data_IF_001164449456
#
_entry.id   IF_001164449456
#
_cell.length_a   1.000
_cell.length_b   1.000
_cell.length_c   1.000
_cell.angle_alpha   90.00
_cell.angle_beta   90.00
_cell.angle_gamma   90.00
#
_symmetry.space_group_name_H-M   'P 1'
#
loop_
_entity.id
_entity.type
_entity.pdbx_description
1 polymer ?
#
# COMPACT_ATOMS: atom_id res chain seq x y z
N UNK A 1 9.53 60.27 -6.80
CA UNK A 1 9.90 58.92 -8.06
C UNK A 1 11.27 58.18 -6.74
N UNK A 2 11.18 56.84 -6.28
CA UNK A 2 10.44 55.83 -6.88
C UNK A 2 10.11 54.76 -5.92
N UNK A 3 8.73 54.50 -6.25
CA UNK A 3 8.40 53.27 -5.14
C UNK A 3 9.05 51.99 -5.39
N UNK A 4 9.55 51.56 -3.96
CA UNK A 4 9.79 49.78 -4.31
C UNK A 4 8.71 49.00 -3.42
N UNK A 5 7.82 48.62 -4.03
CA UNK A 5 7.42 46.68 -3.59
C UNK A 5 8.06 46.16 -4.19
N UNK A 6 8.49 44.93 -3.64
CA UNK A 6 8.40 43.64 -4.43
C UNK A 6 7.77 42.72 -3.60
N UNK A 7 6.24 43.21 -3.51
CA UNK A 7 5.61 41.88 -2.99
C UNK A 7 5.89 40.64 -3.94
N UNK A 8 6.53 39.48 -3.58
CA UNK A 8 6.97 38.51 -4.37
C UNK A 8 6.57 37.37 -3.27
N UNK A 9 5.34 37.38 -2.88
CA UNK A 9 4.88 35.68 -2.42
C UNK A 9 4.80 34.83 -4.04
N UNK A 10 5.83 33.77 -3.90
CA UNK A 10 6.42 32.96 -4.56
C UNK A 10 4.86 32.21 -3.99
N UNK A 11 3.95 32.00 -4.69
CA UNK A 11 2.67 31.43 -5.05
C UNK A 11 3.10 30.10 -5.18
N UNK A 12 3.61 28.81 -4.08
CA UNK A 12 3.64 27.45 -4.75
C UNK A 12 2.68 26.80 -5.18
N UNK A 13 2.79 26.32 -6.68
CA UNK A 13 1.71 25.78 -7.34
C UNK A 13 0.52 24.76 -6.74
N UNK A 14 -0.54 25.35 -6.04
CA UNK A 14 -1.04 24.06 -5.51
C UNK A 14 -1.10 23.00 -6.50
N UNK A 15 0.27 21.83 -6.33
CA UNK A 15 -0.28 20.86 -7.05
C UNK A 15 -1.69 20.53 -5.95
N UNK A 16 -2.81 20.12 -6.42
CA UNK A 16 -3.98 19.22 -5.79
C UNK A 16 -3.93 18.29 -6.13
N UNK A 17 -2.90 17.13 -5.92
CA UNK A 17 -2.58 15.75 -5.68
C UNK A 17 -3.90 14.96 -5.45
N UNK A 18 -4.63 14.50 -6.58
CA UNK A 18 -5.55 13.66 -6.43
C UNK A 18 -5.39 12.54 -5.27
N UNK A 19 -6.99 12.78 -4.93
CA UNK A 19 -7.26 11.87 -3.56
C UNK A 19 -8.55 11.35 -3.86
N UNK A 20 -8.66 9.76 -3.42
CA UNK A 20 -9.72 8.94 -3.55
C UNK A 20 -10.47 9.43 -2.18
N UNK A 21 -11.42 8.93 -2.03
CA UNK A 21 -11.90 8.92 -0.71
C UNK A 21 -11.70 7.37 -0.66
N UNK A 22 -11.88 6.97 1.11
CA UNK A 22 -11.30 5.68 1.41
C UNK A 22 -12.35 4.53 0.73
N UNK A 23 -13.68 4.79 0.27
CA UNK A 23 -14.33 3.66 -0.09
C UNK A 23 -13.78 3.42 -1.68
N UNK A 24 -13.54 4.16 -2.38
CA UNK A 24 -13.01 4.27 -4.10
C UNK A 24 -11.67 3.72 -3.91
N UNK A 25 -10.43 4.02 -3.14
CA UNK A 25 -9.47 3.23 -2.69
C UNK A 25 -9.61 1.71 -2.10
N UNK A 26 -10.19 1.49 -1.49
CA UNK A 26 -10.89 0.11 -1.16
C UNK A 26 -11.61 -0.95 -2.00
N UNK A 27 -12.23 -0.08 -3.38
CA UNK A 27 -13.03 -0.32 -4.42
C UNK A 27 -11.41 -0.93 -5.23
N UNK A 28 -10.17 0.40 -5.28
CA UNK A 28 -9.46 -0.08 -6.16
C UNK A 28 -8.12 -1.14 -5.46
N UNK A 29 -8.43 -1.48 -4.41
CA UNK A 29 -7.88 -3.12 -3.67
C UNK A 29 -8.21 -4.27 -4.01
N UNK A 30 -10.00 -3.55 -3.71
CA UNK A 30 -10.56 -5.48 -4.21
C UNK A 30 -10.45 -5.81 -5.65
N UNK A 31 -10.27 -4.43 -6.73
CA UNK A 31 -10.72 -4.78 -8.39
C UNK A 31 -8.89 -5.69 -8.42
N UNK A 32 -7.84 -4.88 -7.62
CA UNK A 32 -6.38 -5.58 -8.01
C UNK A 32 -6.43 -6.41 -7.03
N UNK A 33 -7.30 -7.50 -6.18
CA UNK A 33 -7.14 -8.70 -5.80
C UNK A 33 -7.74 -9.90 -6.58
N UNK A 34 -9.24 -9.03 -7.27
CA UNK A 34 -9.90 -10.09 -8.15
C UNK A 34 -8.86 -10.01 -9.49
N UNK A 35 -8.28 -9.51 -9.72
CA UNK A 35 -7.36 -9.72 -10.91
C UNK A 35 -6.89 -10.56 -10.83
N UNK A 36 -6.05 -10.72 -9.27
CA UNK A 36 -4.70 -11.97 -9.05
C UNK A 36 -5.14 -12.99 -10.11
N UNK A 37 -3.95 -13.34 -10.03
CA UNK A 37 -3.97 -15.13 -11.28
C UNK A 37 -4.58 -15.75 -10.19
N UNK A 38 -4.55 -17.19 -10.60
CA UNK A 38 -5.84 -18.10 -10.22
C UNK A 38 -5.16 -18.60 -9.18
N UNK A 39 -3.97 -18.90 -9.03
CA UNK A 39 -3.06 -19.42 -8.11
C UNK A 39 -2.98 -18.81 -6.89
N UNK A 40 -3.13 -17.42 -6.79
CA UNK A 40 -2.98 -16.76 -5.56
C UNK A 40 -4.49 -16.92 -4.87
N UNK A 41 -5.31 -16.77 -5.61
CA UNK A 41 -7.13 -16.69 -5.24
C UNK A 41 -7.09 -17.91 -4.28
N UNK A 42 -6.41 -19.18 -4.13
CA UNK A 42 -6.46 -20.09 -3.18
C UNK A 42 -5.87 -20.24 -1.75
N UNK A 43 -4.60 -19.39 -1.51
CA UNK A 43 -4.27 -19.59 -0.28
C UNK A 43 -4.53 -17.67 -0.05
N UNK A 44 -5.21 -17.23 -0.63
CA UNK A 44 -5.49 -15.57 0.09
C UNK A 44 -7.05 -15.88 1.31
N UNK A 45 -7.03 -17.08 1.30
CA UNK A 45 -8.25 -17.64 1.95
C UNK A 45 -8.31 -16.79 3.14
N UNK A 46 -7.15 -16.78 3.70
CA UNK A 46 -6.56 -16.81 5.44
C UNK A 46 -5.71 -15.54 5.54
N UNK A 47 -6.42 -14.59 4.59
CA UNK A 47 -5.19 -13.16 4.75
C UNK A 47 -6.31 -12.42 4.59
N UNK A 48 -6.17 -11.40 5.53
CA UNK A 48 -7.14 -10.27 6.15
C UNK A 48 -6.47 -9.10 4.98
N UNK A 49 -6.73 -8.30 4.34
CA UNK A 49 -6.45 -6.90 3.67
C UNK A 49 -7.31 -5.81 3.73
N UNK A 50 -6.45 -5.04 4.66
CA UNK A 50 -6.60 -3.62 5.70
C UNK A 50 -6.05 -2.63 4.54
N UNK A 51 -7.21 -1.89 4.48
CA UNK A 51 -6.50 -0.02 3.90
C UNK A 51 -6.11 0.48 5.42
N UNK A 52 -4.82 1.36 5.50
CA UNK A 52 -4.60 2.48 6.29
C UNK A 52 -4.22 3.66 5.44
N UNK A 53 -4.04 4.69 6.31
CA UNK A 53 -4.08 5.96 5.88
C UNK A 53 -2.20 5.76 5.57
N UNK A 54 -1.76 5.65 6.57
CA UNK A 54 -0.06 5.76 6.48
C UNK A 54 -0.05 4.99 7.87
N UNK A 55 1.58 4.15 7.66
CA UNK A 55 2.21 3.56 8.72
C UNK A 55 2.43 4.19 10.15
N UNK A 56 2.18 4.31 11.06
CA UNK A 56 2.77 4.46 12.30
C UNK A 56 4.06 4.83 12.88
N UNK A 57 4.75 5.63 13.22
CA UNK A 57 6.22 5.79 13.40
C UNK A 57 6.90 4.69 14.07
N UNK A 58 6.23 4.19 15.21
CA UNK A 58 6.56 2.56 15.71
C UNK A 58 6.98 2.01 14.74
N UNK A 59 6.23 1.34 13.51
CA UNK A 59 6.34 0.46 12.49
C UNK A 59 7.93 0.80 11.50
N UNK A 60 7.57 2.33 11.49
CA UNK A 60 8.18 2.79 10.35
C UNK A 60 9.72 2.49 10.95
N UNK A 61 9.89 2.96 12.78
CA UNK A 61 11.58 2.72 13.13
C UNK A 61 11.31 1.11 13.31
N UNK A 62 10.44 0.35 13.42
CA UNK A 62 11.05 -1.15 13.56
C UNK A 62 11.41 -1.64 12.03
N UNK A 63 11.07 -1.10 10.61
CA UNK A 63 11.42 -1.49 9.05
C UNK A 63 12.68 -0.87 8.69
N UNK A 64 13.26 0.28 9.51
CA UNK A 64 14.07 0.80 9.31
C UNK A 64 13.96 1.94 8.36
N UNK A 65 12.63 2.78 7.95
CA UNK A 65 12.24 3.72 6.93
C UNK A 65 12.23 5.16 8.01
N UNK A 66 12.37 6.02 7.05
CA UNK A 66 12.58 7.02 7.33
C UNK A 66 11.26 8.21 7.31
N UNK A 67 10.59 7.79 6.54
CA UNK A 67 8.94 8.49 6.20
C UNK A 67 8.10 7.49 5.67
N UNK A 68 6.86 8.13 6.11
CA UNK A 68 5.85 7.26 6.02
C UNK A 68 5.72 7.18 4.61
N UNK A 69 6.27 7.83 3.43
CA UNK A 69 6.00 7.82 1.89
C UNK A 69 6.65 6.43 1.12
N UNK A 70 7.74 6.23 2.24
CA UNK A 70 8.52 4.82 1.73
C UNK A 70 7.68 3.60 1.99
N UNK A 71 6.59 3.46 2.72
CA UNK A 71 5.78 2.04 3.18
C UNK A 71 4.41 2.07 2.05
N UNK A 72 4.61 1.66 1.23
CA UNK A 72 2.82 1.39 0.22
C UNK A 72 2.39 0.10 0.71
N UNK A 73 2.56 -0.92 0.82
CA UNK A 73 2.28 -2.24 1.37
C UNK A 73 3.33 -2.38 2.42
N UNK A 74 2.12 -3.89 3.45
CA UNK A 74 3.09 -4.28 4.56
C UNK A 74 2.54 -6.03 4.53
N UNK A 75 2.93 -7.00 4.32
CA UNK A 75 2.58 -7.83 4.72
C UNK A 75 3.15 -8.91 6.27
N UNK A 76 2.24 -8.64 7.16
CA UNK A 76 2.80 -8.81 8.78
C UNK A 76 1.92 -10.36 8.79
N UNK A 77 2.93 -11.78 8.73
CA UNK A 77 2.46 -12.89 9.34
C UNK A 77 2.07 -12.51 10.70
N UNK A 78 1.50 -13.23 11.75
CA UNK A 78 1.41 -13.46 12.99
C UNK A 78 2.54 -14.72 13.09
N UNK A 79 3.83 -15.04 14.02
CA UNK A 79 4.20 -15.95 14.06
C UNK A 79 3.84 -16.51 15.16
N UNK A 80 4.17 -17.79 14.88
CA UNK A 80 3.43 -18.98 15.20
C UNK A 80 4.07 -19.55 16.65
N UNK A 81 4.65 -18.67 16.68
CA UNK A 81 5.31 -19.05 18.70
C UNK A 81 5.02 -18.04 19.66
N UNK A 82 4.13 -16.78 19.16
CA UNK A 82 3.57 -16.00 20.04
C UNK A 82 1.60 -16.79 20.25
N UNK A 83 1.56 -18.30 19.97
CA UNK A 83 0.67 -18.75 20.28
C UNK A 83 0.42 -19.13 21.87
N UNK A 84 -0.28 -18.55 22.72
CA UNK A 84 -0.87 -18.85 23.59
C UNK A 84 -1.48 -20.34 24.12
N UNK A 85 -1.84 -21.04 24.92
CA UNK A 85 -2.25 -22.33 24.54
C UNK A 85 -3.45 -22.16 24.19
N UNK A 86 -4.55 -21.24 24.48
CA UNK A 86 -5.77 -21.33 24.80
C UNK A 86 -6.73 -20.75 23.77
N UNK A 87 -6.02 -20.39 22.22
CA UNK A 87 -7.28 -19.58 21.69
C UNK A 87 -6.93 -20.71 20.04
N UNK A 88 -8.26 -21.37 20.21
CA UNK A 88 -8.84 -22.54 18.65
C UNK A 88 -8.75 -21.80 17.33
N UNK A 89 -8.09 -20.10 16.76
CA UNK A 89 -8.37 -19.21 16.07
C UNK A 89 -7.60 -19.34 14.79
N UNK A 90 -6.88 -20.15 14.35
CA UNK A 90 -5.66 -19.68 13.31
C UNK A 90 -5.91 -17.67 13.02
N UNK A 91 -5.35 -17.12 13.36
CA UNK A 91 -5.60 -15.15 13.09
C UNK A 91 -5.28 -15.34 11.36
N UNK A 92 -5.55 -14.54 10.91
CA UNK A 92 -5.39 -14.19 9.50
C UNK A 92 -3.99 -13.24 9.48
N UNK A 93 -3.29 -14.03 8.90
CA UNK A 93 -2.60 -13.40 7.58
C UNK A 93 -2.55 -11.63 7.55
N UNK A 94 -2.07 -10.49 7.79
CA UNK A 94 -2.25 -9.46 7.30
C UNK A 94 -1.66 -8.72 6.33
N UNK A 95 -2.28 -8.18 5.38
CA UNK A 95 -2.04 -7.51 4.06
C UNK A 95 -2.40 -6.13 4.40
N UNK A 96 -1.62 -5.32 4.82
CA UNK A 96 -1.98 -3.42 5.10
C UNK A 96 -1.40 -2.72 3.81
N UNK A 97 -2.49 -1.93 2.99
CA UNK A 97 -2.38 -1.27 2.22
C UNK A 97 -2.12 0.42 2.48
N UNK A 98 -1.48 0.67 2.36
CA UNK A 98 -0.57 2.61 2.97
C UNK A 98 -1.91 3.38 2.07
N UNK A 99 -3.02 3.96 2.08
CA UNK A 99 -3.50 4.96 1.09
C UNK A 99 -2.62 6.26 0.74
N UNK A 100 -1.98 6.95 1.65
CA UNK A 100 -1.86 8.20 1.76
C UNK A 100 -0.41 8.08 0.93
N UNK A 101 0.70 7.64 1.10
CA UNK A 101 1.92 6.93 0.27
C UNK A 101 1.49 7.01 -1.21
N UNK A 102 0.77 5.84 -1.37
CA UNK A 102 0.26 5.90 -2.97
C UNK A 102 -0.62 6.85 -3.18
N UNK A 103 -1.24 7.36 -3.14
CA UNK A 103 -1.68 8.79 -3.67
C UNK A 103 -0.71 9.87 -3.64
N UNK A 104 0.35 10.11 -2.81
CA UNK A 104 1.34 11.24 -2.86
C UNK A 104 2.63 11.11 -3.86
N UNK A 105 2.25 9.39 -4.63
CA UNK A 105 3.08 9.35 -5.89
C UNK A 105 2.71 9.66 -7.10
N UNK A 106 1.06 9.33 -7.05
CA UNK A 106 0.57 9.86 -8.53
C UNK A 106 -0.19 11.10 -8.32
N UNK A 107 -0.74 11.71 -9.52
CA UNK A 107 -1.49 12.34 -10.19
C UNK A 107 -2.43 12.88 -10.64
N UNK A 108 -3.20 10.90 -11.18
CA UNK A 108 -4.15 10.60 -11.29
C UNK A 108 -5.00 9.57 -11.14
N UNK A 109 -6.48 9.51 -11.13
CA UNK A 109 -6.77 8.07 -10.55
C UNK A 109 -6.25 7.33 -10.86
N UNK A 110 -6.10 6.72 -12.54
CA UNK A 110 -5.53 5.64 -12.88
C UNK A 110 -4.25 5.66 -12.61
N UNK A 111 -3.61 6.17 -12.39
CA UNK A 111 -1.96 5.72 -11.97
C UNK A 111 -2.52 5.59 -10.27
N UNK A 112 -2.84 6.07 -9.47
CA UNK A 112 -3.57 5.54 -7.84
C UNK A 112 -3.57 4.19 -8.18
N UNK A 113 -4.98 3.66 -9.47
CA UNK A 113 -5.24 2.23 -9.17
C UNK A 113 -4.24 1.25 -9.61
N UNK A 114 -3.63 1.86 -10.94
CA UNK A 114 -2.17 1.24 -11.12
C UNK A 114 -1.11 0.46 -9.95
N UNK A 115 -1.07 1.56 -8.94
CA UNK A 115 0.10 1.66 -7.87
C UNK A 115 -0.38 0.56 -7.48
N UNK A 116 -1.57 0.35 -6.71
CA UNK A 116 -2.61 -0.13 -5.76
C UNK A 116 -2.63 -2.01 -6.38
N UNK A 117 -2.72 -1.71 -7.86
CA UNK A 117 -2.61 -3.30 -8.28
C UNK A 117 -1.26 -3.88 -8.16
N UNK A 118 0.00 -3.03 -8.42
CA UNK A 118 1.42 -3.33 -8.58
C UNK A 118 1.75 -3.70 -6.55
N UNK A 119 1.43 -3.04 -5.91
CA UNK A 119 1.15 -3.23 -4.50
C UNK A 119 0.64 -4.30 -3.91
N UNK A 120 -0.40 -4.23 -4.45
CA UNK A 120 -0.91 -5.64 -3.98
C UNK A 120 -0.45 -6.52 -4.17
N UNK A 121 0.10 -6.69 -5.84
CA UNK A 121 0.80 -8.30 -6.34
C UNK A 121 1.93 -8.24 -5.56
N UNK A 122 2.96 -7.34 -5.67
CA UNK A 122 4.06 -7.51 -4.19
C UNK A 122 3.84 -8.43 -3.31
N UNK A 123 2.71 -7.58 -2.07
CA UNK A 123 2.64 -8.24 -1.15
C UNK A 123 2.06 -9.06 -1.09
N UNK A 124 1.28 -9.68 -1.85
CA UNK A 124 0.58 -11.06 -1.88
C UNK A 124 1.60 -11.84 -2.72
N UNK A 125 2.82 -11.46 -4.03
CA UNK A 125 3.69 -12.33 -3.90
C UNK A 125 4.90 -12.41 -2.90
N UNK A 126 5.28 -11.39 -2.14
CA UNK A 126 5.98 -12.00 -0.76
C UNK A 126 5.35 -13.11 -0.01
N UNK A 127 4.04 -13.10 0.72
CA UNK A 127 3.22 -13.77 1.45
C UNK A 127 3.39 -15.43 0.23
N UNK A 128 3.21 -15.55 -0.86
CA UNK A 128 3.57 -17.20 -1.34
C UNK A 128 5.20 -16.97 -1.55
N UNK A 129 6.30 -16.21 -0.47
CA UNK A 129 7.71 -16.42 -0.99
C UNK A 129 7.96 -16.46 -2.48
N UNK A 130 7.10 -15.73 -3.08
CA UNK A 130 7.73 -15.47 -4.43
C UNK A 130 8.97 -14.00 -4.46
N UNK A 131 10.03 -14.40 -5.15
CA UNK A 131 11.32 -12.73 -5.06
C UNK A 131 10.54 -12.23 -6.20
N UNK A 132 11.01 -11.14 -6.33
CA UNK A 132 10.40 -9.73 -7.55
C UNK A 132 11.14 -10.43 -8.51
N UNK A 133 12.03 -11.16 -8.88
CA UNK A 133 11.96 -11.95 -10.34
C UNK A 133 10.99 -12.50 -10.70
N UNK A 134 10.54 -13.49 -9.87
CA UNK A 134 9.26 -14.18 -9.92
C UNK A 134 8.03 -13.66 -10.41
N UNK A 135 7.35 -12.71 -9.87
CA UNK A 135 6.54 -11.69 -9.66
C UNK A 135 6.55 -11.31 -11.05
N UNK A 136 7.67 -10.53 -11.67
CA UNK A 136 7.88 -9.92 -12.62
C UNK A 136 7.22 -10.69 -13.97
N UNK A 137 8.06 -11.58 -14.15
CA UNK A 137 7.43 -12.91 -15.25
C UNK A 137 6.00 -12.99 -15.07
N UNK A 138 4.99 -13.42 -14.12
CA UNK A 138 3.46 -13.12 -14.22
C UNK A 138 3.22 -12.11 -14.18
N UNK A 139 3.11 -10.81 -14.27
CA UNK A 139 2.45 -9.68 -14.27
C UNK A 139 3.01 -9.46 -16.35
N UNK A 140 3.80 -10.17 -16.68
CA UNK A 140 3.93 -10.24 -17.77
C UNK A 140 3.12 -11.52 -18.64
N UNK A 141 2.15 -11.61 -17.80
CA UNK A 141 1.25 -13.13 -18.29
C UNK A 141 0.09 -12.56 -18.23
#
# INVERSE_FOLDING_TARGET
MRSFTPNSQLRTPNFDLMKLTRKEFQEAVVLALRGLPKFFKKKMKNVDVVVEDRASRELLSEMGLRSPSELLGLYQGFPLDRRGFYYGNVLPDKITIFQSPIESLCKTREEIEEKVREVVIHEVGHYFGLDDEKLRKLEDE
#
